data_IF_770609090184
#
_entry.id   IF_770609090184
#
_cell.length_a   1.000
_cell.length_b   1.000
_cell.length_c   1.000
_cell.angle_alpha   90.00
_cell.angle_beta   90.00
_cell.angle_gamma   90.00
#
_symmetry.space_group_name_H-M   'P 1'
#
loop_
_entity.id
_entity.type
_entity.pdbx_description
1 polymer ?
#
# COMPACT_ATOMS: atom_id res chain seq x y z
N UNK A 1 -10.70 1.67 -2.39
CA UNK A 1 -11.92 0.63 -3.17
C UNK A 1 -11.78 -0.39 -2.87
N UNK A 2 -10.31 -0.99 -3.20
CA UNK A 2 -10.06 -2.77 -3.76
C UNK A 2 -10.33 -3.17 -2.87
N UNK A 3 -9.23 -2.69 -1.15
CA UNK A 3 -9.36 -3.60 0.36
C UNK A 3 -10.76 -3.54 0.92
N UNK A 4 -11.43 -2.40 0.31
CA UNK A 4 -12.96 -2.68 0.74
C UNK A 4 -13.75 -3.77 0.82
N UNK A 5 -13.56 -3.48 -1.23
CA UNK A 5 -14.26 -4.54 -1.46
C UNK A 5 -13.93 -6.24 -1.48
N UNK A 6 -12.59 -6.40 -1.62
CA UNK A 6 -11.86 -7.65 -0.88
C UNK A 6 -12.71 -8.13 0.57
N UNK A 7 -12.24 -7.26 1.25
CA UNK A 7 -12.98 -7.58 2.76
C UNK A 7 -14.40 -7.94 2.94
N UNK A 8 -14.90 -6.98 2.19
CA UNK A 8 -16.03 -7.55 2.01
C UNK A 8 -16.80 -8.78 1.00
N UNK A 9 -15.84 -8.91 0.42
CA UNK A 9 -15.84 -10.25 -0.61
C UNK A 9 -16.87 -9.68 -1.82
N UNK A 10 -17.01 -8.78 -1.99
CA UNK A 10 -17.51 -7.65 -3.49
C UNK A 10 -16.93 -8.12 -4.32
N UNK A 11 -17.47 -8.24 -5.71
CA UNK A 11 -16.63 -8.16 -7.05
C UNK A 11 -16.26 -6.50 -7.18
N UNK A 12 -15.45 -6.73 -7.82
CA UNK A 12 -14.59 -5.53 -7.98
C UNK A 12 -13.81 -5.07 -9.07
N UNK A 13 -13.53 -4.46 -9.66
CA UNK A 13 -12.25 -4.02 -11.28
C UNK A 13 -12.60 -2.62 -11.69
N UNK A 14 -11.90 -1.93 -12.37
CA UNK A 14 -11.66 -0.34 -12.52
C UNK A 14 -12.70 -0.87 -14.27
N UNK A 15 -12.33 -2.32 -14.96
CA UNK A 15 -12.88 -1.93 -15.79
C UNK A 15 -14.26 -2.51 -16.50
N UNK A 16 -15.00 -2.70 -15.25
CA UNK A 16 -16.33 -3.13 -14.77
C UNK A 16 -17.06 -1.97 -15.04
N UNK A 17 -18.40 -2.44 -15.61
CA UNK A 17 -19.47 -1.01 -15.32
C UNK A 17 -20.11 -1.12 -14.37
N UNK A 18 -20.20 0.19 -13.53
CA UNK A 18 -20.04 0.63 -11.90
C UNK A 18 -22.12 0.28 -11.72
N UNK A 19 -22.68 -0.61 -12.27
CA UNK A 19 -24.28 -0.90 -12.29
C UNK A 19 -23.94 -2.64 -11.71
N UNK A 20 -22.65 -3.13 -12.44
CA UNK A 20 -22.29 -4.63 -11.98
C UNK A 20 -21.62 -4.49 -11.01
N UNK A 21 -21.13 -3.92 -10.34
CA UNK A 21 -19.88 -3.72 -8.85
C UNK A 21 -20.30 -2.51 -8.57
N UNK A 22 -21.87 -1.92 -7.74
CA UNK A 22 -22.10 -1.01 -7.04
C UNK A 22 -21.15 -0.75 -6.07
N UNK A 23 -21.08 -1.66 -5.05
CA UNK A 23 -20.39 -1.28 -3.90
C UNK A 23 -18.64 -1.10 -3.98
N UNK A 24 -18.04 -1.17 -5.29
CA UNK A 24 -16.76 -1.13 -5.67
C UNK A 24 -17.02 0.32 -5.85
N UNK A 25 -17.46 -0.01 -6.86
CA UNK A 25 -17.73 1.68 -7.78
C UNK A 25 -18.07 2.84 -6.70
N UNK A 26 -19.33 2.78 -5.61
CA UNK A 26 -19.36 3.99 -4.57
C UNK A 26 -18.50 4.10 -3.71
N UNK A 27 -17.61 3.30 -3.62
CA UNK A 27 -16.50 3.40 -2.58
C UNK A 27 -15.13 4.05 -3.14
N UNK A 28 -14.95 3.52 -4.43
CA UNK A 28 -13.99 4.47 -5.46
C UNK A 28 -14.45 5.94 -5.39
N UNK A 29 -15.39 6.63 -5.78
CA UNK A 29 -16.45 7.52 -5.81
C UNK A 29 -16.43 8.47 -4.67
N UNK A 30 -16.71 7.82 -3.42
CA UNK A 30 -16.65 8.00 -2.47
C UNK A 30 -15.11 8.59 -1.82
N UNK A 31 -14.52 7.70 -1.80
CA UNK A 31 -12.45 7.92 -1.66
C UNK A 31 -12.28 9.07 -2.00
N UNK A 32 -12.83 9.18 -3.89
CA UNK A 32 -12.11 10.57 -4.80
C UNK A 32 -12.87 12.17 -4.15
N UNK A 33 -13.85 11.40 -3.60
CA UNK A 33 -14.64 13.02 -3.28
C UNK A 33 -13.97 13.26 -2.26
N UNK A 34 -14.04 12.54 -0.98
CA UNK A 34 -12.91 12.72 -0.02
C UNK A 34 -11.83 13.31 0.08
N UNK A 35 -10.95 12.76 -0.70
CA UNK A 35 -9.50 12.98 -1.34
C UNK A 35 -9.87 14.41 -2.41
N UNK A 36 -10.74 15.14 -2.22
CA UNK A 36 -10.46 16.75 -2.92
C UNK A 36 -11.07 17.63 -2.16
N UNK A 37 -11.95 17.20 -0.69
CA UNK A 37 -11.98 18.50 0.42
C UNK A 37 -11.10 18.60 0.67
N UNK A 38 -9.76 18.24 1.23
CA UNK A 38 -8.40 19.12 1.77
C UNK A 38 -7.98 19.75 0.96
N UNK A 39 -7.54 19.07 -0.49
CA UNK A 39 -7.05 20.42 -1.71
C UNK A 39 -8.37 21.66 -1.81
N UNK A 40 -9.16 21.18 -1.80
CA UNK A 40 -10.42 22.48 -2.13
C UNK A 40 -10.49 23.43 -0.82
N UNK A 41 -9.78 22.62 0.27
CA UNK A 41 -9.78 23.94 1.49
C UNK A 41 -8.46 24.53 1.36
N UNK A 42 -7.68 24.33 0.38
CA UNK A 42 -6.23 24.84 0.41
C UNK A 42 -5.04 24.91 0.87
N UNK A 43 -5.57 22.83 1.30
CA UNK A 43 -3.99 22.72 1.67
C UNK A 43 -3.80 22.21 0.39
N UNK A 44 -2.12 22.18 0.54
CA UNK A 44 -0.65 22.48 -0.46
C UNK A 44 -0.68 20.65 -1.42
N UNK A 45 -1.51 20.22 -1.97
CA UNK A 45 -1.01 19.51 -2.62
C UNK A 45 0.28 18.61 -3.22
N UNK A 46 0.78 19.41 -2.88
CA UNK A 46 2.55 18.75 -2.57
C UNK A 46 2.96 17.96 -1.10
N UNK A 47 2.39 18.54 -0.09
CA UNK A 47 2.48 18.59 1.39
C UNK A 47 1.57 16.81 1.43
N UNK A 48 0.48 17.02 1.03
CA UNK A 48 -0.63 15.86 0.89
C UNK A 48 0.23 14.55 0.07
N UNK A 49 0.77 14.86 -0.80
CA UNK A 49 1.53 13.48 -1.92
C UNK A 49 3.00 13.23 -0.96
N UNK A 50 3.88 13.62 -0.40
CA UNK A 50 4.69 13.85 0.17
C UNK A 50 4.21 12.83 2.07
N UNK A 51 3.03 13.61 2.21
CA UNK A 51 2.53 12.47 3.72
C UNK A 51 1.88 11.06 3.08
N UNK A 52 1.83 10.80 2.02
CA UNK A 52 1.12 9.94 1.32
C UNK A 52 2.04 8.78 1.04
N UNK A 53 3.38 9.48 0.32
CA UNK A 53 4.14 8.65 -0.02
C UNK A 53 5.04 7.98 1.22
N UNK A 54 5.07 8.56 2.50
CA UNK A 54 5.34 8.24 3.69
C UNK A 54 4.49 7.38 4.52
N UNK A 55 3.28 7.78 4.65
CA UNK A 55 2.52 6.32 4.58
C UNK A 55 2.62 5.04 4.03
N UNK A 56 2.40 5.13 3.01
CA UNK A 56 3.09 4.02 1.75
C UNK A 56 4.11 3.73 2.57
N UNK A 57 5.65 4.35 2.79
CA UNK A 57 6.77 3.71 2.99
C UNK A 57 6.63 3.15 3.86
N UNK A 58 5.94 3.70 5.53
CA UNK A 58 5.70 3.22 6.23
C UNK A 58 4.79 1.63 6.80
N UNK A 59 4.23 1.16 5.21
CA UNK A 59 3.26 0.30 5.44
C UNK A 59 4.18 -0.79 4.72
N UNK A 60 5.58 -0.78 3.98
CA UNK A 60 6.20 -1.52 3.71
C UNK A 60 6.95 -2.67 4.51
N UNK A 61 7.31 -2.06 5.85
CA UNK A 61 7.40 -3.04 6.67
C UNK A 61 6.41 -4.09 7.03
N UNK A 62 4.87 -3.83 7.57
CA UNK A 62 4.14 -3.90 7.72
C UNK A 62 3.82 -5.37 6.63
N UNK A 63 4.24 -4.95 5.46
CA UNK A 63 3.48 -6.31 4.32
C UNK A 63 4.49 -7.08 3.85
N UNK A 64 5.90 -6.33 3.80
CA UNK A 64 6.88 -7.13 2.72
C UNK A 64 7.74 -7.71 3.86
N UNK A 65 7.86 -8.21 5.42
CA UNK A 65 8.20 -8.75 6.56
C UNK A 65 7.93 -9.94 6.40
N UNK A 66 5.84 -10.09 6.37
CA UNK A 66 5.23 -11.67 6.45
C UNK A 66 5.69 -12.42 5.08
N UNK A 67 5.68 -11.69 4.04
CA UNK A 67 6.29 -11.80 2.76
C UNK A 67 7.55 -12.69 2.52
N UNK A 68 8.76 -11.63 3.12
CA UNK A 68 9.87 -12.48 3.62
C UNK A 68 9.78 -13.92 4.26
N UNK A 69 9.09 -13.90 5.22
CA UNK A 69 8.96 -15.53 5.57
C UNK A 69 8.61 -16.18 5.29
N UNK A 70 7.28 -15.90 4.52
CA UNK A 70 6.85 -17.24 3.38
C UNK A 70 7.90 -17.56 2.55
N UNK A 71 8.18 -16.23 1.75
CA UNK A 71 9.49 -16.72 0.49
C UNK A 71 10.43 -17.51 1.27
N UNK A 72 10.70 -17.71 2.39
CA UNK A 72 12.46 -17.92 3.11
C UNK A 72 11.85 -19.63 2.94
N UNK A 73 10.35 -20.16 3.88
CA UNK A 73 10.06 -21.60 3.77
C UNK A 73 9.54 -22.36 2.97
N UNK A 74 10.74 -23.13 2.67
CA UNK A 74 10.98 -24.41 1.66
C UNK A 74 9.78 -24.88 1.73
N UNK A 75 8.81 -25.57 2.80
CA UNK A 75 7.13 -26.07 2.53
C UNK A 75 6.48 -25.14 1.25
N UNK A 76 6.40 -23.87 1.26
CA UNK A 76 5.78 -23.13 0.62
C UNK A 76 6.30 -22.84 -0.98
N UNK A 77 7.57 -22.38 -0.82
CA UNK A 77 8.22 -21.96 -2.16
C UNK A 77 9.34 -23.24 -2.71
N UNK A 78 9.53 -24.54 -2.07
CA UNK A 78 10.57 -25.57 -2.71
C UNK A 78 11.75 -24.83 -2.79
N UNK A 79 12.26 -25.31 -4.03
CA UNK A 79 14.13 -24.78 -4.18
C UNK A 79 13.88 -23.46 -4.71
N UNK A 80 13.40 -22.38 -5.07
CA UNK A 80 13.46 -21.23 -5.19
C UNK A 80 12.96 -20.60 -3.76
N UNK A 81 13.70 -20.88 -2.86
CA UNK A 81 13.06 -20.13 -1.45
C UNK A 81 14.71 -18.65 -1.80
N UNK A 82 13.90 -17.46 -0.96
CA UNK A 82 14.85 -16.85 -0.94
C UNK A 82 16.56 -17.11 -0.80
N UNK A 83 17.61 -16.44 -1.20
CA UNK A 83 18.70 -16.69 -1.20
C UNK A 83 19.35 -15.37 -0.22
N UNK A 84 20.72 -15.60 0.06
CA UNK A 84 21.13 -14.65 1.34
C UNK A 84 21.29 -12.81 0.55
N UNK A 85 21.52 -13.41 -0.70
CA UNK A 85 21.51 -11.86 -0.89
C UNK A 85 20.20 -11.76 -1.60
N UNK A 86 19.03 -12.19 -1.81
CA UNK A 86 17.91 -11.50 -1.87
C UNK A 86 17.28 -11.08 -0.95
N UNK A 87 17.59 -12.17 -0.10
CA UNK A 87 16.98 -11.61 1.97
C UNK A 87 17.77 -10.30 2.09
N UNK A 88 19.21 -10.30 1.70
CA UNK A 88 19.73 -8.90 2.56
C UNK A 88 19.16 -7.99 1.56
N UNK A 89 19.00 -8.14 0.26
CA UNK A 89 18.76 -6.75 -0.39
C UNK A 89 17.20 -6.42 -0.07
N UNK A 90 16.31 -7.28 0.35
CA UNK A 90 15.10 -6.87 0.66
C UNK A 90 15.39 -6.27 2.15
N UNK A 91 15.96 -6.83 2.86
CA UNK A 91 16.22 -6.14 4.52
C UNK A 91 16.81 -4.48 4.41
N UNK A 92 17.86 -4.38 2.96
CA UNK A 92 18.07 -3.11 3.31
C UNK A 92 16.85 -1.89 2.73
N UNK A 93 16.26 -2.68 1.57
CA UNK A 93 15.17 -1.42 1.07
C UNK A 93 13.98 -1.58 2.23
N UNK A 94 13.49 -2.53 3.28
CA UNK A 94 12.69 -2.68 4.53
C UNK A 94 13.48 -1.03 5.39
N UNK A 95 14.77 -1.37 5.57
CA UNK A 95 15.49 -0.78 6.28
C UNK A 95 15.32 1.20 5.95
N UNK A 96 15.68 0.96 4.90
CA UNK A 96 15.88 2.02 4.47
C UNK A 96 14.74 3.18 4.34
N UNK A 97 13.40 2.32 3.83
CA UNK A 97 12.16 2.24 3.99
C UNK A 97 11.74 3.00 4.99
N UNK A 98 11.63 2.43 5.61
CA UNK A 98 11.85 2.67 7.42
C UNK A 98 11.89 4.06 7.80
N UNK A 99 13.48 4.35 7.89
CA UNK A 99 14.32 5.37 7.87
C UNK A 99 13.84 6.56 7.37
N UNK A 100 13.44 6.58 5.63
CA UNK A 100 12.87 7.34 5.08
C UNK A 100 11.31 7.93 5.71
N UNK A 101 10.24 6.89 6.02
CA UNK A 101 9.06 7.42 7.12
C UNK A 101 9.00 7.92 8.11
N UNK A 102 10.45 7.46 9.34
CA UNK A 102 11.00 8.45 10.32
C UNK A 102 11.47 9.51 9.83
N UNK A 103 12.06 10.02 9.39
CA UNK A 103 13.01 11.48 9.10
C UNK A 103 11.50 12.11 8.48
N UNK A 104 10.70 11.31 7.37
CA UNK A 104 9.84 12.31 6.68
C UNK A 104 8.69 12.79 7.42
N UNK A 105 8.16 11.85 8.28
CA UNK A 105 6.82 12.37 9.35
C UNK A 105 6.99 13.36 10.28
N UNK A 106 8.47 13.67 10.80
CA UNK A 106 8.52 14.81 11.81
C UNK A 106 8.95 16.27 10.94
N UNK A 107 9.47 16.41 9.75
CA UNK A 107 9.92 17.32 8.96
C UNK A 107 8.78 17.69 8.19
N UNK A 108 7.82 17.62 8.34
CA UNK A 108 5.98 17.80 7.69
C UNK A 108 5.50 19.09 8.69
#
# INVERSE_FOLDING_TARGET
>A
AYLVAQGFGWNWGEDRKPRDDPGFSATYTISLLLAAIPIALGLDPLRLTIFSMALTAASLPLTVVPFLFLLNDKRYVGEHRNGILSNAAVIFIIALGFVLAVVTIPLQ
#
